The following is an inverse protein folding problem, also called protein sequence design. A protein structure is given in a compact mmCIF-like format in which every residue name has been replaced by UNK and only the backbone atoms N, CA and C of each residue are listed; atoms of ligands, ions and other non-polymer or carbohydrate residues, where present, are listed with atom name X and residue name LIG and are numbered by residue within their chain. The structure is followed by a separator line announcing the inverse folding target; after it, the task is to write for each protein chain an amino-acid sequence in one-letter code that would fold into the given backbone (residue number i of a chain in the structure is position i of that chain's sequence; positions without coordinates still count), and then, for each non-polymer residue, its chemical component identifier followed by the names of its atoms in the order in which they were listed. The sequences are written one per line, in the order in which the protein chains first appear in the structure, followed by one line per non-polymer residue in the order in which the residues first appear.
data_IF_375183174854
#
_entry.id   IF_375183174854
#
_cell.length_a   1.000
_cell.length_b   1.000
_cell.length_c   1.000
_cell.angle_alpha   90.00
_cell.angle_beta   90.00
_cell.angle_gamma   90.00
#
_symmetry.space_group_name_H-M   'P 1'
#
loop_
_entity.id
_entity.type
_entity.pdbx_description
1 polymer ?
#
# COMPACT_ATOMS: atom_id res chain seq x y z
N UNK A 1 14.65 96.01 -20.65
CA UNK A 1 14.22 95.92 -19.51
C UNK A 1 13.76 94.52 -19.64
N UNK A 2 14.65 93.47 -19.21
CA UNK A 2 14.22 91.82 -20.15
C UNK A 2 14.62 90.98 -19.30
N UNK A 3 14.30 90.57 -17.63
CA UNK A 3 14.83 89.01 -17.56
C UNK A 3 13.74 89.23 -16.19
N UNK A 4 12.17 88.43 -16.59
CA UNK A 4 11.57 87.92 -15.57
C UNK A 4 10.41 87.15 -15.54
N UNK A 5 10.51 86.31 -16.87
CA UNK A 5 9.51 85.42 -17.83
C UNK A 5 10.51 84.33 -17.73
N UNK A 6 11.64 83.84 -17.71
CA UNK A 6 12.17 82.47 -18.42
C UNK A 6 12.32 81.81 -17.77
N UNK A 7 12.55 82.48 -15.54
CA UNK A 7 12.95 81.28 -14.97
C UNK A 7 11.09 80.53 -14.55
N UNK A 8 10.21 81.36 -14.75
CA UNK A 8 9.02 80.54 -14.50
C UNK A 8 8.13 79.50 -14.99
N UNK A 9 8.67 79.33 -17.01
CA UNK A 9 8.32 78.70 -17.50
C UNK A 9 9.36 77.39 -17.80
N UNK A 10 10.35 77.39 -16.95
CA UNK A 10 11.33 76.13 -16.61
C UNK A 10 10.36 75.55 -15.74
N UNK A 11 10.16 75.91 -14.31
CA UNK A 11 9.92 75.11 -13.16
C UNK A 11 8.30 74.38 -14.22
N UNK A 12 6.93 75.40 -14.61
CA UNK A 12 6.60 74.38 -15.18
C UNK A 12 6.93 73.13 -15.98
N UNK A 13 7.69 73.14 -17.18
CA UNK A 13 8.48 72.39 -17.68
C UNK A 13 8.90 71.10 -17.38
N UNK A 14 9.45 71.48 -15.72
CA UNK A 14 10.19 70.51 -14.71
C UNK A 14 8.77 69.60 -14.06
N UNK A 15 8.63 70.44 -13.64
CA UNK A 15 6.85 69.88 -12.85
C UNK A 15 6.00 68.87 -14.01
N UNK A 16 6.00 69.61 -14.94
CA UNK A 16 5.29 68.96 -16.25
C UNK A 16 5.88 67.25 -16.93
N UNK A 17 7.16 67.24 -16.85
CA UNK A 17 8.16 66.02 -16.72
C UNK A 17 8.42 65.51 -15.73
N UNK A 18 8.22 65.89 -14.39
CA UNK A 18 8.23 64.98 -13.34
C UNK A 18 6.93 64.61 -12.61
N UNK A 19 6.07 64.75 -13.18
CA UNK A 19 4.39 64.35 -13.25
C UNK A 19 4.36 63.29 -14.19
N UNK A 20 4.86 63.07 -15.51
CA UNK A 20 4.54 62.55 -16.33
C UNK A 20 5.71 61.23 -16.01
N UNK A 21 7.24 61.10 -15.56
CA UNK A 21 7.39 60.33 -15.16
C UNK A 21 6.68 59.39 -14.05
N UNK A 22 6.09 60.23 -12.82
CA UNK A 22 5.70 60.02 -12.06
C UNK A 22 4.29 58.75 -11.92
N UNK A 23 3.47 59.00 -13.31
CA UNK A 23 2.65 58.57 -14.27
C UNK A 23 2.67 57.50 -14.50
N UNK A 24 4.05 57.27 -15.32
CA UNK A 24 4.67 56.48 -16.08
C UNK A 24 5.08 54.92 -14.87
N UNK A 25 5.49 55.56 -13.84
CA UNK A 25 6.11 54.22 -12.89
C UNK A 25 5.01 54.18 -12.57
N UNK A 26 3.76 54.15 -12.00
CA UNK A 26 2.95 54.03 -11.59
C UNK A 26 2.38 53.03 -12.34
N UNK A 27 2.14 53.18 -13.58
CA UNK A 27 1.62 52.14 -14.84
C UNK A 27 2.28 51.05 -14.75
N UNK A 28 4.03 51.05 -14.39
CA UNK A 28 4.42 50.05 -14.11
C UNK A 28 4.17 49.02 -12.80
N UNK A 29 3.77 49.55 -12.21
CA UNK A 29 3.38 48.67 -10.53
C UNK A 29 2.25 48.01 -10.88
N UNK A 30 1.03 48.24 -11.70
CA UNK A 30 0.18 47.43 -12.47
C UNK A 30 0.02 46.77 -12.97
N UNK A 31 0.58 46.85 -13.98
CA UNK A 31 1.24 45.67 -15.09
C UNK A 31 2.06 44.57 -14.41
N UNK A 32 2.46 44.98 -13.78
CA UNK A 32 3.72 43.56 -13.05
C UNK A 32 2.77 43.23 -11.55
N UNK A 33 1.37 43.32 -11.50
CA UNK A 33 0.47 43.02 -10.81
C UNK A 33 -0.31 41.75 -11.60
N UNK A 34 -0.75 42.50 -12.49
CA UNK A 34 -1.64 41.61 -13.62
C UNK A 34 -0.74 40.25 -14.17
N UNK A 35 -0.07 40.88 -14.71
CA UNK A 35 1.13 39.70 -15.45
C UNK A 35 1.84 38.75 -14.03
N UNK A 36 1.85 39.02 -13.11
CA UNK A 36 2.13 38.33 -11.75
C UNK A 36 0.78 37.16 -11.60
N UNK A 37 -0.36 37.70 -11.69
CA UNK A 37 -1.89 36.93 -11.66
C UNK A 37 -1.97 36.05 -12.71
N UNK A 38 -1.35 36.48 -13.92
CA UNK A 38 -1.96 35.53 -14.63
C UNK A 38 -0.65 34.47 -15.11
N UNK A 39 0.13 34.36 -14.28
CA UNK A 39 1.74 33.00 -14.94
C UNK A 39 1.54 32.12 -13.78
N UNK A 40 1.11 31.79 -12.87
CA UNK A 40 0.75 30.85 -11.56
C UNK A 40 -0.34 30.74 -11.22
N UNK A 41 -0.70 30.17 -12.13
CA UNK A 41 -2.23 28.93 -11.44
C UNK A 41 -1.34 27.86 -11.94
N UNK A 42 -0.41 27.49 -10.56
CA UNK A 42 -0.15 26.17 -10.27
C UNK A 42 -1.83 25.57 -9.90
N UNK A 43 -2.00 24.78 -10.82
CA UNK A 43 -3.25 23.51 -10.69
C UNK A 43 -2.76 23.00 -9.63
N UNK A 44 -3.59 22.95 -8.20
CA UNK A 44 -3.07 21.93 -6.93
C UNK A 44 -2.90 20.87 -7.76
N UNK A 45 -1.34 19.83 -6.93
CA UNK A 45 -1.78 18.74 -7.37
C UNK A 45 -2.42 17.53 -7.13
N UNK A 46 -3.32 17.16 -7.69
CA UNK A 46 -4.47 15.99 -7.29
C UNK A 46 -4.22 15.32 -6.18
N UNK A 47 -3.20 14.57 -6.53
CA UNK A 47 -2.76 13.62 -5.39
C UNK A 47 -2.19 14.02 -4.38
N UNK A 48 -1.93 15.03 -3.59
CA UNK A 48 -1.80 15.61 -2.64
C UNK A 48 -2.63 15.37 -1.17
N UNK A 49 -3.69 15.46 -1.27
CA UNK A 49 -4.73 15.17 -0.45
C UNK A 49 -4.44 13.43 0.29
N UNK A 50 -4.54 12.53 -0.68
CA UNK A 50 -3.90 11.33 -0.80
C UNK A 50 -2.92 10.97 -0.16
N UNK A 51 -1.78 11.54 -0.70
CA UNK A 51 -0.35 11.71 0.33
C UNK A 51 -0.42 12.19 1.35
N UNK A 52 -0.83 13.12 1.98
CA UNK A 52 -1.32 14.41 3.20
C UNK A 52 -1.75 13.20 3.95
N UNK A 53 -2.80 12.60 3.26
CA UNK A 53 -3.72 11.37 4.71
C UNK A 53 -3.03 10.06 4.75
N UNK A 54 -2.07 9.35 3.69
CA UNK A 54 -1.34 8.59 3.89
C UNK A 54 0.03 9.08 4.97
N UNK A 55 0.66 10.18 5.03
CA UNK A 55 1.79 10.47 5.55
C UNK A 55 1.11 10.59 7.00
N UNK A 56 -0.52 10.79 7.62
CA UNK A 56 -1.18 10.81 8.90
C UNK A 56 -1.59 9.39 8.50
N UNK A 57 -1.19 7.95 7.83
CA UNK A 57 -1.88 6.68 8.28
C UNK A 57 -3.79 7.30 8.56
N UNK A 58 -4.06 7.91 7.45
CA UNK A 58 -5.52 8.21 7.24
C UNK A 58 -5.83 7.29 5.96
N UNK A 59 -5.71 5.83 6.13
CA UNK A 59 -5.91 5.31 4.91
C UNK A 59 -7.63 5.49 4.11
N UNK A 60 -8.84 5.77 5.25
CA UNK A 60 -9.87 5.70 4.77
C UNK A 60 -9.70 7.42 3.83
N UNK A 61 -9.52 8.52 4.59
CA UNK A 61 -9.43 9.56 3.69
C UNK A 61 -8.41 9.71 2.46
N UNK A 62 -7.20 9.05 2.33
CA UNK A 62 -6.64 8.77 1.15
C UNK A 62 -7.18 8.22 0.27
N UNK A 63 -8.09 7.02 0.57
CA UNK A 63 -9.18 6.12 -0.13
C UNK A 63 -10.07 7.41 -0.78
N UNK A 64 -10.74 7.93 0.21
CA UNK A 64 -11.58 8.91 -0.43
C UNK A 64 -11.07 9.65 -1.61
N UNK A 65 -10.10 10.60 -1.49
CA UNK A 65 -8.92 11.63 -2.01
C UNK A 65 -8.65 10.50 -3.65
N UNK A 66 -8.29 9.42 -3.33
CA UNK A 66 -8.23 8.71 -4.91
C UNK A 66 -9.40 8.29 -5.60
N UNK A 67 -10.48 8.37 -4.71
CA UNK A 67 -11.65 7.66 -5.73
C UNK A 67 -12.84 8.91 -6.16
N UNK A 68 -12.31 10.34 -5.72
CA UNK A 68 -12.46 11.88 -5.84
C UNK A 68 -11.63 11.84 -7.39
N UNK A 69 -10.46 11.57 -7.23
CA UNK A 69 -9.33 12.07 -8.65
C UNK A 69 -10.18 10.85 -9.40
N UNK A 70 -10.70 9.47 -9.26
CA UNK A 70 -10.89 8.51 -10.27
C UNK A 70 -12.01 9.63 -10.75
N UNK A 71 -13.24 9.50 -10.41
CA UNK A 71 -14.19 10.96 -11.08
C UNK A 71 -14.16 11.91 -11.58
N UNK A 72 -13.32 12.44 -11.28
CA UNK A 72 -13.12 13.51 -11.77
C UNK A 72 -12.13 13.46 -13.31
N UNK A 73 -11.09 12.11 -13.26
CA UNK A 73 -10.17 11.61 -14.60
C UNK A 73 -10.31 10.59 -14.71
N UNK A 74 -11.92 9.88 -15.30
CA UNK A 74 -12.01 8.75 -16.01
C UNK A 74 -11.08 8.23 -17.29
N UNK A 75 -10.48 7.49 -16.86
CA UNK A 75 -9.24 6.90 -18.39
C UNK A 75 -8.58 7.81 -18.85
N UNK A 76 -8.25 9.27 -17.67
CA UNK A 76 -7.08 10.16 -18.40
C UNK A 76 -6.09 10.15 -16.41
N UNK A 77 -4.75 10.42 -16.75
CA UNK A 77 -3.95 10.78 -15.87
C UNK A 77 -4.56 12.37 -15.30
N UNK A 78 -4.19 11.69 -13.91
CA UNK A 78 -4.41 10.90 -12.95
C UNK A 78 -5.53 10.08 -12.10
N UNK A 79 -6.11 9.82 -12.85
CA UNK A 79 -7.18 8.69 -12.60
C UNK A 79 -6.20 7.11 -12.91
N UNK A 80 -5.15 6.94 -13.62
CA UNK A 80 -4.33 5.98 -13.77
C UNK A 80 -3.27 5.59 -12.14
N UNK A 81 -2.89 6.92 -11.64
CA UNK A 81 -2.07 7.11 -10.20
C UNK A 81 -3.13 6.88 -9.30
N UNK A 82 -4.29 7.09 -9.28
CA UNK A 82 -5.14 7.03 -8.23
C UNK A 82 -5.60 5.36 -8.42
N UNK A 83 -6.18 4.46 -8.89
CA UNK A 83 -5.97 3.54 -9.21
C UNK A 83 -4.76 2.64 -8.53
N UNK A 84 -3.72 3.26 -9.09
CA UNK A 84 -2.31 2.53 -8.28
C UNK A 84 -2.10 2.97 -6.87
N UNK A 85 -2.72 3.99 -6.65
CA UNK A 85 -2.62 4.31 -5.18
C UNK A 85 -3.73 3.58 -4.31
N UNK A 86 -4.72 3.30 -4.85
CA UNK A 86 -5.94 2.48 -4.28
C UNK A 86 -5.01 1.17 -3.97
N UNK A 87 -4.75 0.11 -4.84
CA UNK A 87 -4.12 -0.82 -4.91
C UNK A 87 -3.19 -1.31 -4.34
N UNK A 88 -2.12 0.13 -3.75
CA UNK A 88 -0.60 0.03 -2.90
C UNK A 88 -1.47 0.12 -1.52
N UNK A 89 -2.21 0.55 -1.43
CA UNK A 89 -3.28 1.26 0.20
C UNK A 89 -3.52 -0.54 0.41
N UNK A 90 -4.36 -0.72 -0.43
CA UNK A 90 -5.02 -2.16 -0.14
C UNK A 90 -3.84 -3.22 0.01
N UNK A 91 -3.04 -3.45 -0.94
CA UNK A 91 -1.51 -3.79 -0.39
C UNK A 91 -0.99 -3.57 1.01
N UNK A 92 -1.04 -2.73 1.18
CA UNK A 92 -0.37 -1.75 2.37
C UNK A 92 -0.06 -2.33 3.87
N UNK A 93 0.89 -3.28 4.04
CA UNK A 93 0.75 -4.17 5.62
C UNK A 93 0.25 -3.39 6.89
N UNK A 94 0.70 -2.21 6.99
CA UNK A 94 0.19 -1.51 8.10
C UNK A 94 -1.70 -0.89 7.91
N UNK A 95 -2.23 -1.32 6.77
CA UNK A 95 -3.00 -1.19 6.85
C UNK A 95 -4.34 -2.18 7.29
N UNK A 96 -4.86 -1.65 8.71
CA UNK A 96 -6.01 -2.46 9.32
C UNK A 96 -7.30 -2.93 8.16
N UNK A 97 -7.19 -2.33 7.05
CA UNK A 97 -8.46 -2.57 6.04
C UNK A 97 -7.46 -3.50 4.65
N UNK A 98 -6.46 -3.86 5.41
CA UNK A 98 -5.67 -4.65 4.21
C UNK A 98 -6.60 -5.60 3.32
N UNK A 99 -6.46 -5.95 1.80
CA UNK A 99 -7.42 -6.77 1.93
C UNK A 99 -6.39 -6.81 -0.04
N UNK A 100 -6.06 -8.44 0.21
CA UNK A 100 -5.29 -8.77 -1.61
C UNK A 100 -5.93 -8.37 -2.41
N UNK A 101 -7.24 -9.28 -2.40
CA UNK A 101 -8.16 -9.00 -3.60
C UNK A 101 -8.70 -7.96 -4.10
N UNK A 102 -9.04 -7.42 -3.20
CA UNK A 102 -9.56 -5.43 -3.62
C UNK A 102 -7.91 -4.60 -4.45
N UNK A 103 -6.86 -4.44 -3.47
CA UNK A 103 -5.31 -4.43 -4.27
C UNK A 103 -5.77 -4.91 -5.58
N UNK A 104 -5.43 -6.66 -6.03
CA UNK A 104 -5.20 -7.04 -6.86
C UNK A 104 -6.59 -6.46 -8.08
N UNK A 105 -8.01 -6.00 -7.57
CA UNK A 105 -8.94 -5.49 -8.58
C UNK A 105 -8.52 -4.18 -8.83
N UNK A 106 -7.82 -3.33 -7.99
CA UNK A 106 -7.49 -1.83 -8.55
C UNK A 106 -6.31 -2.25 -9.68
N UNK A 107 -5.25 -2.80 -9.62
CA UNK A 107 -4.29 -3.03 -10.23
C UNK A 107 -4.72 -3.72 -11.94
N UNK A 108 -5.94 -4.99 -12.14
CA UNK A 108 -6.65 -5.43 -13.08
C UNK A 108 -7.10 -4.08 -13.86
N UNK A 109 -7.93 -3.07 -12.82
CA UNK A 109 -8.90 -1.67 -12.92
C UNK A 109 -7.46 -1.09 -14.06
N UNK A 110 -6.78 -0.87 -13.52
CA UNK A 110 -5.48 0.05 -14.09
C UNK A 110 -5.30 -0.50 -15.68
N UNK A 111 -5.10 -1.50 -14.97
CA UNK A 111 -4.51 -2.39 -16.62
C UNK A 111 -5.86 -2.34 -18.21
N UNK A 112 -6.76 -2.34 -17.31
CA UNK A 112 -7.66 -2.43 -18.46
C UNK A 112 -8.48 -0.71 -19.00
N UNK A 113 -8.26 -0.25 -17.83
CA UNK A 113 -9.20 1.53 -17.81
C UNK A 113 -7.79 2.13 -18.55
N UNK A 114 -6.85 2.10 -18.16
CA UNK A 114 -5.82 3.02 -18.53
C UNK A 114 -4.93 2.35 -19.47
N UNK A 115 -5.04 1.54 -20.76
CA UNK A 115 -4.23 0.46 -21.28
C UNK A 115 -2.77 1.11 -21.71
N UNK A 116 -2.81 2.68 -22.28
CA UNK A 116 -1.88 3.91 -22.49
C UNK A 116 -1.22 4.41 -21.06
N UNK A 117 -1.49 3.40 -20.08
CA UNK A 117 -0.69 4.15 -18.86
C UNK A 117 1.22 3.80 -18.64
N UNK A 118 1.44 4.41 -18.22
CA UNK A 118 3.24 4.06 -17.84
C UNK A 118 3.48 3.00 -16.74
N UNK A 119 1.80 3.46 -15.71
CA UNK A 119 2.07 2.44 -14.89
C UNK A 119 1.57 0.99 -15.21
N UNK A 120 1.16 0.63 -16.15
CA UNK A 120 0.10 -0.35 -16.84
C UNK A 120 1.04 -1.56 -16.23
N UNK A 121 2.95 -1.28 -16.96
CA UNK A 121 3.86 -2.73 -16.55
C UNK A 121 4.03 -2.98 -15.08
N UNK A 122 3.85 -2.12 -14.61
CA UNK A 122 4.21 -2.11 -12.55
C UNK A 122 2.58 -2.79 -12.22
N UNK A 123 1.74 -2.18 -12.83
CA UNK A 123 0.33 -2.87 -12.06
C UNK A 123 0.20 -4.37 -12.64
N UNK A 124 0.50 -5.04 -13.77
CA UNK A 124 0.32 -6.17 -14.22
C UNK A 124 1.66 -7.02 -13.12
N UNK A 125 2.69 -6.05 -12.62
CA UNK A 125 3.65 -6.90 -11.78
C UNK A 125 3.00 -7.47 -10.44
N UNK A 126 2.28 -6.03 -9.95
CA UNK A 126 1.56 -6.13 -8.80
C UNK A 126 0.88 -7.14 -9.02
N UNK A 127 0.07 -7.20 -9.97
CA UNK A 127 -0.75 -8.34 -9.93
C UNK A 127 -0.64 -9.82 -10.06
N UNK A 128 0.39 -10.21 -10.69
CA UNK A 128 1.35 -10.97 -10.24
C UNK A 128 1.89 -11.86 -9.07
N UNK A 129 2.61 -10.50 -8.37
CA UNK A 129 3.24 -10.79 -7.32
C UNK A 129 1.80 -11.03 -6.16
N UNK A 130 0.72 -10.26 -6.38
CA UNK A 130 -0.49 -10.57 -4.98
C UNK A 130 -0.97 -11.79 -5.34
N UNK A 131 -1.12 -12.37 -7.29
CA UNK A 131 -1.56 -13.54 -6.92
C UNK A 131 -0.82 -14.86 -6.38
N UNK A 132 0.73 -14.51 -6.51
CA UNK A 132 1.74 -15.36 -5.86
C UNK A 132 1.40 -15.62 -4.21
N UNK A 133 0.89 -14.46 -3.73
CA UNK A 133 0.79 -13.96 -1.98
C UNK A 133 -0.76 -15.20 -1.88
N UNK A 134 -1.56 -14.92 -2.78
CA UNK A 134 -2.85 -15.40 -2.62
C UNK A 134 -2.68 -16.99 -2.92
N UNK A 135 -1.63 -17.11 -3.23
CA UNK A 135 -1.45 -18.68 -4.30
C UNK A 135 -0.74 -19.75 -2.58
N UNK A 136 0.30 -18.75 -2.21
CA UNK A 136 1.14 -19.10 -1.51
C UNK A 136 0.83 -19.24 0.16
N UNK A 137 -0.43 -18.28 -0.22
CA UNK A 137 -1.81 -18.42 2.08
C UNK A 137 -2.52 -19.35 1.52
N UNK A 138 -2.86 -19.89 0.47
CA UNK A 138 -3.64 -21.33 0.43
C UNK A 138 -3.29 -22.65 0.19
N UNK A 139 -1.93 -22.43 -0.30
CA UNK A 139 -0.84 -23.69 0.26
C UNK A 139 -0.41 -23.64 1.47
N UNK A 140 0.04 -23.06 2.04
CA UNK A 140 0.51 -22.66 4.01
C UNK A 140 -0.77 -23.25 4.33
N UNK A 141 -1.91 -22.68 4.69
CA UNK A 141 -2.95 -23.48 5.25
C UNK A 141 -2.91 -24.92 4.72
N UNK A 142 -3.03 -25.46 3.62
CA UNK A 142 -2.89 -26.74 3.08
C UNK A 142 -2.11 -27.29 4.28
N UNK A 143 -1.09 -27.15 4.23
CA UNK A 143 0.28 -28.01 4.52
C UNK A 143 0.17 -27.82 6.52
N UNK A 144 -0.18 -26.64 6.56
CA UNK A 144 -0.68 -26.64 8.07
C UNK A 144 -1.97 -27.71 8.07
N UNK A 145 -2.74 -27.91 8.21
CA UNK A 145 -3.94 -29.13 7.76
C UNK A 145 -3.54 -30.04 8.22
N UNK A 146 -2.32 -30.80 6.85
CA UNK A 146 -1.64 -32.33 6.83
C UNK A 146 -0.72 -32.26 7.79
N UNK A 147 0.28 -31.07 8.16
CA UNK A 147 1.15 -31.36 9.23
C UNK A 147 0.17 -31.76 10.57
N UNK A 148 -1.23 -31.19 10.91
CA UNK A 148 -1.66 -31.27 11.96
C UNK A 148 -2.14 -32.47 11.75
N UNK A 149 -2.50 -33.69 10.61
CA UNK A 149 -3.28 -34.90 10.30
C UNK A 149 -1.92 -36.11 10.88
N UNK A 150 -0.82 -35.49 9.89
CA UNK A 150 0.24 -36.41 10.39
C UNK A 150 0.36 -36.68 12.16
N UNK A 151 0.53 -35.62 12.82
CA UNK A 151 0.86 -34.66 14.05
C UNK A 151 0.11 -35.94 15.05
N UNK A 152 -1.04 -36.04 14.69
CA UNK A 152 -2.82 -36.78 14.79
C UNK A 152 -2.15 -38.61 14.79
N UNK A 153 -1.88 -38.63 13.69
CA UNK A 153 -1.16 -40.31 13.03
C UNK A 153 -0.06 -40.87 13.83
N UNK A 154 0.94 -39.83 14.54
CA UNK A 154 2.03 -40.29 14.83
C UNK A 154 1.61 -40.18 16.11
N UNK A 155 0.83 -39.47 17.40
CA UNK A 155 0.41 -39.73 18.29
C UNK A 155 -0.51 -41.10 18.55
N UNK A 156 -0.82 -41.50 17.65
CA UNK A 156 -2.02 -42.80 17.60
C UNK A 156 -0.96 -43.94 17.12
N UNK A 157 -0.05 -43.74 16.85
CA UNK A 157 1.26 -44.88 16.45
C UNK A 157 1.48 -45.30 17.84
N UNK A 158 2.33 -44.10 18.52
CA UNK A 158 2.82 -44.66 19.97
C UNK A 158 2.32 -44.76 20.81
N UNK A 159 0.89 -44.48 20.99
CA UNK A 159 -0.13 -45.62 21.76
C UNK A 159 -0.52 -46.01 21.59
N UNK A 160 -0.42 -47.01 20.52
CA UNK A 160 -0.63 -48.61 20.01
C UNK A 160 0.84 -48.87 20.16
N UNK A 161 2.40 -48.46 19.67
CA UNK A 161 3.49 -48.90 20.63
C UNK A 161 3.34 -48.88 21.88
N UNK A 162 3.06 -48.32 22.67
CA UNK A 162 3.22 -48.55 24.16
C UNK A 162 2.29 -49.79 24.89
N UNK A 163 0.95 -49.60 24.18
CA UNK A 163 0.13 -51.20 24.52
C UNK A 163 0.46 -51.75 23.69
N UNK A 164 1.26 -52.14 22.65
CA UNK A 164 1.90 -53.49 22.87
C UNK A 164 3.28 -54.03 23.11
N UNK A 165 3.70 -52.83 23.42
CA UNK A 165 5.44 -52.86 24.59
C UNK A 165 4.70 -53.32 25.94
N UNK A 166 3.62 -53.09 26.40
CA UNK A 166 2.66 -53.56 27.54
C UNK A 166 2.25 -55.15 27.65
N UNK A 167 2.02 -55.22 26.64
CA UNK A 167 1.46 -57.13 26.19
C UNK A 167 2.85 -57.75 26.26
N UNK A 168 3.58 -57.12 25.60
CA UNK A 168 4.98 -58.20 24.91
C UNK A 168 5.44 -58.23 26.81
N UNK A 169 5.57 -57.47 27.64
CA UNK A 169 5.54 -57.57 29.08
C UNK A 169 5.37 -58.47 29.70
N UNK A 170 3.48 -58.39 29.89
CA UNK A 170 2.73 -59.57 30.29
C UNK A 170 3.24 -60.82 29.70
N UNK A 171 3.41 -60.89 28.26
CA UNK A 171 3.93 -62.32 27.87
C UNK A 171 4.45 -63.00 28.22
N UNK A 172 5.56 -62.20 28.54
CA UNK A 172 6.85 -62.45 28.99
C UNK A 172 7.06 -62.94 30.72
N UNK A 173 6.18 -61.89 31.33
CA UNK A 173 6.03 -62.51 32.75
C UNK A 173 5.07 -63.68 33.01
N UNK A 174 4.22 -63.86 32.03
CA UNK A 174 3.33 -65.51 32.19
C UNK A 174 4.10 -66.23 31.58
N UNK A 175 5.50 -66.64 30.53
CA UNK A 175 6.24 -67.17 30.17
C UNK A 175 7.18 -67.76 31.43
N UNK A 176 7.45 -67.14 32.05
CA UNK A 176 8.96 -67.11 33.14
C UNK A 176 7.87 -67.53 34.20
N UNK A 177 6.70 -67.36 34.48
CA UNK A 177 5.71 -67.85 35.23
C UNK A 177 5.69 -69.54 35.21
N UNK A 178 5.17 -69.65 34.15
CA UNK A 178 5.03 -71.33 33.68
C UNK A 178 6.13 -72.17 33.67
N UNK A 179 7.27 -71.05 33.27
CA UNK A 179 8.65 -72.07 33.71
C UNK A 179 9.01 -72.17 35.07
N UNK A 180 9.07 -71.60 35.73
CA UNK A 180 9.41 -72.04 37.22
C UNK A 180 7.95 -72.66 37.79
N UNK A 181 6.60 -72.63 37.77
CA UNK A 181 5.78 -73.95 37.99
C UNK A 181 6.20 -75.23 37.64
N UNK A 182 7.11 -75.09 36.19
CA UNK A 182 7.73 -76.05 35.35
C UNK A 182 8.53 -77.18 36.48
N UNK A 183 9.15 -76.19 37.17
CA UNK A 183 10.63 -76.69 38.05
C UNK A 183 10.39 -77.10 38.92
N UNK A 184 9.08 -76.59 39.59
CA UNK A 184 8.59 -76.87 40.77
C UNK A 184 7.94 -78.20 40.92
N UNK A 185 7.08 -78.56 40.14
CA UNK A 185 6.82 -79.83 39.92
C UNK A 185 7.48 -81.14 39.25
N UNK A 186 9.18 -80.39 38.70
CA UNK A 186 10.14 -81.93 38.29
C UNK A 186 10.36 -82.39 39.78
N UNK A 187 10.03 -83.52 39.29
CA UNK A 187 10.40 -84.54 40.66
C UNK A 187 12.41 -84.62 40.78
N UNK A 188 12.22 -84.55 42.59
CA UNK A 188 14.23 -84.82 42.41
C UNK A 188 14.54 -86.00 42.61
N UNK A 189 15.64 -86.01 41.55
CA UNK A 189 16.12 -87.15 41.73
C UNK A 189 17.62 -87.56 42.38
#
# INVERSE_FOLDING_TARGET
MGTKQWKNRQHLLFYSASFLIILLMVQGCVVTEHLAKDKIHIEADPMEPARASLRSNDYNRALMAYSEILKQYPQKTPGDKALFGMGTLFAYPDNPKRDISKANGYFKRLVKEFPESPLKKEALAWVDVLNRISENEGRIKELLEKNRAFQEQINALEKKNSTYEEQIRALKEIDIGIEEEKRQEAPEK
#
